data_IF_074056407846
#
_entry.id   IF_074056407846
#
_cell.length_a   1.000
_cell.length_b   1.000
_cell.length_c   1.000
_cell.angle_alpha   90.00
_cell.angle_beta   90.00
_cell.angle_gamma   90.00
#
_symmetry.space_group_name_H-M   'P 1'
#
loop_
_entity.id
_entity.type
_entity.pdbx_description
1 polymer ?
#
# COMPACT_ATOMS: atom_id res chain seq x y z
N UNK A 1 5.77 -0.07 13.38
CA UNK A 1 5.31 -0.51 14.91
C UNK A 1 6.12 -1.45 15.83
N UNK A 2 7.25 -1.26 16.39
CA UNK A 2 8.29 -1.83 16.88
C UNK A 2 7.73 -2.53 18.32
N UNK A 3 7.81 -3.74 18.20
CA UNK A 3 7.07 -4.38 19.58
C UNK A 3 8.42 -4.32 20.65
N UNK A 4 7.78 -4.24 22.42
CA UNK A 4 8.89 -4.28 23.18
C UNK A 4 9.38 -5.60 23.51
N UNK A 5 8.75 -6.88 22.76
CA UNK A 5 9.11 -7.92 22.77
C UNK A 5 8.66 -8.34 21.28
N UNK A 6 9.51 -9.41 20.44
CA UNK A 6 9.46 -9.61 19.19
C UNK A 6 8.32 -10.88 19.16
N UNK A 7 7.57 -10.88 18.53
CA UNK A 7 6.34 -11.79 18.43
C UNK A 7 5.28 -11.90 19.72
N UNK A 8 5.50 -10.65 20.86
CA UNK A 8 4.47 -10.48 21.60
C UNK A 8 3.74 -9.26 21.30
N UNK A 9 3.07 -8.66 20.68
CA UNK A 9 2.66 -7.60 20.21
C UNK A 9 1.73 -6.87 21.40
N UNK A 10 1.12 -7.97 22.19
CA UNK A 10 0.42 -7.53 23.27
C UNK A 10 0.79 -6.76 24.31
N UNK A 11 1.77 -6.99 24.81
CA UNK A 11 3.40 -6.20 25.10
C UNK A 11 3.11 -4.84 25.50
N UNK A 12 2.56 -4.61 23.97
CA UNK A 12 3.06 -2.97 23.41
C UNK A 12 3.68 -2.35 22.62
N UNK A 13 4.55 -1.47 22.13
CA UNK A 13 5.88 -1.41 21.69
C UNK A 13 5.72 0.13 21.32
N UNK A 14 6.67 0.57 20.28
CA UNK A 14 6.96 1.91 19.85
C UNK A 14 6.28 2.49 18.26
N UNK A 15 4.96 2.61 18.50
CA UNK A 15 4.24 3.61 17.36
C UNK A 15 5.63 4.60 16.75
N UNK A 16 5.84 4.39 15.67
CA UNK A 16 6.26 5.61 14.72
C UNK A 16 6.02 5.99 13.23
N UNK A 17 6.10 6.72 12.58
CA UNK A 17 5.88 7.74 11.54
C UNK A 17 6.94 8.14 10.69
N UNK A 18 7.10 7.51 9.36
CA UNK A 18 8.03 7.64 8.28
C UNK A 18 8.24 9.07 7.96
N UNK A 19 9.24 9.35 7.90
CA UNK A 19 9.95 10.73 7.08
C UNK A 19 10.59 10.23 6.25
N UNK A 20 11.00 10.77 5.00
CA UNK A 20 11.60 10.91 4.30
C UNK A 20 13.06 11.84 4.40
N UNK A 21 14.14 11.30 4.53
CA UNK A 21 15.31 11.77 5.29
C UNK A 21 15.95 13.34 4.53
N UNK A 22 15.74 13.94 5.23
CA UNK A 22 16.57 14.88 4.88
C UNK A 22 15.18 15.93 4.09
N UNK A 23 13.87 15.38 4.28
CA UNK A 23 12.77 16.35 3.33
C UNK A 23 11.34 15.75 4.25
N UNK A 24 11.54 16.60 5.93
CA UNK A 24 10.24 16.89 6.58
C UNK A 24 9.71 16.80 6.03
N UNK A 25 8.16 16.60 6.71
CA UNK A 25 6.69 16.67 5.45
C UNK A 25 6.69 16.73 4.06
N UNK A 26 7.39 15.67 3.79
CA UNK A 26 7.11 15.34 2.12
C UNK A 26 5.69 14.75 2.14
N UNK A 27 5.45 15.64 0.75
CA UNK A 27 3.76 15.20 0.29
C UNK A 27 4.44 14.58 -0.91
N UNK A 28 3.71 13.15 -0.33
CA UNK A 28 3.83 12.11 -1.60
C UNK A 28 3.01 12.22 -2.55
N UNK A 29 1.90 12.93 -2.45
CA UNK A 29 0.53 12.45 -3.31
C UNK A 29 0.79 12.91 -4.81
N UNK A 30 1.89 14.08 -5.19
CA UNK A 30 1.53 14.39 -6.26
C UNK A 30 0.48 15.46 -6.60
N UNK A 31 -0.39 15.49 -5.71
CA UNK A 31 -2.07 16.10 -6.41
C UNK A 31 -1.38 17.93 -6.86
N UNK A 32 -0.75 18.35 -6.59
CA UNK A 32 -0.34 19.73 -7.34
C UNK A 32 1.19 20.01 -7.26
N UNK A 33 2.22 19.25 -7.45
CA UNK A 33 3.47 19.17 -7.75
C UNK A 33 3.78 17.26 -8.10
N UNK A 34 4.35 17.48 -8.35
CA UNK A 34 4.97 15.87 -8.96
C UNK A 34 6.65 16.09 -8.15
N UNK A 35 6.29 15.66 -7.04
CA UNK A 35 7.25 15.92 -5.87
C UNK A 35 8.04 14.51 -5.91
N UNK A 36 6.95 13.11 -5.91
CA UNK A 36 8.07 11.82 -6.30
C UNK A 36 7.92 11.38 -7.76
N UNK A 37 9.11 11.05 -8.16
CA UNK A 37 8.97 10.58 -9.21
C UNK A 37 8.75 8.95 -9.13
N UNK A 38 8.21 8.02 -10.60
CA UNK A 38 7.97 6.83 -10.55
C UNK A 38 9.41 6.22 -10.55
N UNK A 39 9.57 5.16 -9.24
CA UNK A 39 10.78 4.06 -9.30
C UNK A 39 11.86 5.08 -8.40
N UNK A 40 11.93 6.21 -7.91
CA UNK A 40 12.27 6.82 -7.44
C UNK A 40 12.60 6.50 -5.89
N UNK A 41 14.06 5.61 -5.36
CA UNK A 41 14.03 5.13 -4.05
C UNK A 41 14.32 6.96 -3.79
N UNK A 42 13.39 7.12 -2.13
CA UNK A 42 14.14 7.52 -1.58
C UNK A 42 14.86 7.04 -0.33
N UNK A 43 15.29 7.46 0.66
CA UNK A 43 15.64 6.97 1.97
C UNK A 43 15.08 7.71 3.12
N UNK A 44 14.47 6.62 4.06
CA UNK A 44 13.30 6.81 5.08
C UNK A 44 14.05 7.22 6.36
N UNK A 45 13.77 7.61 7.34
CA UNK A 45 13.76 7.53 8.78
C UNK A 45 12.70 7.67 9.59
N UNK A 46 12.31 7.41 10.85
CA UNK A 46 11.09 6.84 11.26
C UNK A 46 11.53 7.70 12.94
N UNK A 47 10.36 8.83 13.01
CA UNK A 47 9.81 9.63 14.54
C UNK A 47 9.31 8.46 14.99
N UNK A 48 9.12 8.62 16.15
CA UNK A 48 8.65 8.07 17.28
C UNK A 48 6.94 9.11 17.79
N UNK A 49 6.42 8.29 17.69
CA UNK A 49 4.87 8.92 18.32
C UNK A 49 4.82 8.53 19.76
N UNK A 50 4.24 9.32 20.09
CA UNK A 50 3.85 9.16 21.73
C UNK A 50 2.60 9.54 21.73
N UNK A 51 1.90 8.98 22.86
CA UNK A 51 0.57 8.79 23.17
C UNK A 51 -0.50 8.74 21.82
N UNK A 52 -0.35 7.11 21.48
CA UNK A 52 -0.98 6.37 20.34
C UNK A 52 -2.59 6.38 20.80
N UNK A 53 -2.84 6.34 21.66
CA UNK A 53 -4.57 6.22 21.90
C UNK A 53 -4.94 7.66 21.18
N UNK A 54 -4.15 8.67 21.14
CA UNK A 54 -4.90 10.15 20.44
C UNK A 54 -6.11 9.98 21.03
N UNK A 55 -6.51 10.75 21.71
CA UNK A 55 -8.06 10.81 22.59
C UNK A 55 -8.86 12.12 21.60
N UNK A 56 -7.55 12.89 21.01
CA UNK A 56 -7.90 13.90 20.63
C UNK A 56 -8.31 14.37 19.18
N UNK A 57 -8.15 12.82 18.41
CA UNK A 57 -7.84 12.57 16.98
C UNK A 57 -6.51 13.70 16.13
N UNK A 58 -5.62 13.62 16.77
CA UNK A 58 -4.13 14.60 16.87
C UNK A 58 -3.06 14.26 16.22
N UNK A 59 -2.59 12.46 16.36
CA UNK A 59 -1.80 12.07 16.12
C UNK A 59 -1.57 11.94 14.80
N UNK A 60 -2.27 12.30 13.85
CA UNK A 60 -1.16 12.38 11.84
C UNK A 60 -0.72 13.98 12.08
N UNK A 61 -1.34 14.53 12.89
CA UNK A 61 -0.76 16.45 12.79
C UNK A 61 0.28 16.38 13.46
N UNK A 62 0.44 15.85 14.66
CA UNK A 62 1.70 15.46 15.81
C UNK A 62 2.71 14.87 14.84
N UNK A 63 2.72 13.74 13.71
CA UNK A 63 3.16 13.15 13.45
C UNK A 63 4.45 14.10 12.09
N UNK A 64 2.83 14.75 11.39
CA UNK A 64 3.50 15.50 10.18
C UNK A 64 4.53 16.51 11.23
N UNK A 65 3.97 17.74 11.95
CA UNK A 65 4.42 18.89 12.64
C UNK A 65 6.05 17.88 13.00
N UNK A 66 6.28 16.96 13.56
CA UNK A 66 7.71 15.91 13.37
C UNK A 66 8.85 15.66 12.12
N UNK A 67 7.96 15.89 11.03
CA UNK A 67 8.17 15.72 9.76
C UNK A 67 7.92 14.63 9.30
N UNK A 68 6.94 13.51 9.32
CA UNK A 68 6.18 12.48 8.86
C UNK A 68 5.87 13.02 7.61
N UNK A 69 5.99 11.96 6.65
CA UNK A 69 5.68 12.36 5.36
C UNK A 69 3.87 11.74 5.30
N UNK A 70 3.28 12.97 3.62
CA UNK A 70 2.05 12.71 3.08
C UNK A 70 1.80 11.55 2.20
N UNK A 71 0.77 10.71 2.71
CA UNK A 71 0.53 9.89 2.03
C UNK A 71 -1.38 10.27 1.53
N UNK A 72 -1.47 9.79 0.12
CA UNK A 72 -2.81 9.78 0.01
C UNK A 72 -4.01 8.68 0.11
N UNK A 73 -4.88 8.68 1.44
CA UNK A 73 -5.13 7.83 1.84
C UNK A 73 -4.81 6.41 1.99
N UNK A 74 -4.06 6.20 2.55
CA UNK A 74 -3.18 4.71 2.62
C UNK A 74 -4.31 3.62 3.38
N UNK A 75 -4.48 2.82 2.93
CA UNK A 75 -5.36 1.64 2.66
C UNK A 75 -4.22 0.04 2.61
N UNK A 76 -4.36 -0.90 2.03
CA UNK A 76 -4.49 -2.09 2.10
C UNK A 76 -2.50 -2.15 1.98
N UNK A 77 -2.59 -2.93 2.96
CA UNK A 77 -0.58 -2.84 2.65
C UNK A 77 -0.05 -4.30 3.05
N UNK A 78 0.43 -4.70 1.64
CA UNK A 78 0.82 -6.33 1.11
C UNK A 78 2.36 -6.78 1.59
N UNK A 79 2.93 -7.54 2.70
CA UNK A 79 3.97 -7.94 2.13
C UNK A 79 4.81 -8.96 1.22
N UNK A 80 5.96 -8.69 0.48
CA UNK A 80 6.47 -9.49 -0.71
C UNK A 80 7.51 -10.23 -0.08
N UNK A 81 8.65 -10.28 -1.15
CA UNK A 81 9.53 -11.01 -0.68
C UNK A 81 10.83 -9.47 -0.56
N UNK A 82 11.04 -9.29 1.04
CA UNK A 82 12.08 -8.56 1.70
C UNK A 82 11.30 -7.34 1.24
N UNK A 83 10.03 -6.63 0.79
CA UNK A 83 9.82 -5.45 0.61
C UNK A 83 8.16 -5.67 1.05
N UNK A 84 7.78 -4.60 1.15
CA UNK A 84 6.13 -4.23 1.50
C UNK A 84 5.46 -3.07 0.58
N UNK A 85 4.32 -3.20 -0.14
CA UNK A 85 3.26 -2.48 -1.19
C UNK A 85 1.97 -2.14 -0.02
N UNK A 86 2.30 -0.66 -0.65
CA UNK A 86 0.78 -0.08 0.29
C UNK A 86 -0.19 0.81 -0.91
N UNK A 87 -1.13 1.02 -0.59
CA UNK A 87 -2.18 1.68 -2.23
C UNK A 87 -2.24 3.13 -1.40
N UNK A 88 -2.66 3.88 -1.77
CA UNK A 88 -2.59 5.23 -1.77
C UNK A 88 -3.98 5.87 -2.82
N UNK A 89 -5.11 5.62 -2.36
CA UNK A 89 -6.23 5.01 -3.00
C UNK A 89 -6.90 6.71 -4.16
N UNK A 90 -6.12 7.53 -3.67
CA UNK A 90 -6.35 8.98 -4.26
C UNK A 90 -4.92 9.74 -4.88
N UNK A 91 -4.12 9.01 -4.15
CA UNK A 91 -3.13 9.29 -4.76
C UNK A 91 -2.70 9.68 -6.38
N UNK A 92 -1.63 10.56 -7.04
CA UNK A 92 -1.08 10.76 -7.87
C UNK A 92 -1.58 12.49 -8.80
N UNK A 93 -1.16 12.90 -9.27
CA UNK A 93 -1.77 14.51 -10.01
C UNK A 93 -3.55 14.36 -10.80
N UNK A 94 -3.93 12.91 -11.32
CA UNK A 94 -5.18 12.65 -11.67
C UNK A 94 -6.13 12.43 -10.08
N UNK A 95 -5.45 12.21 -9.15
CA UNK A 95 -6.03 11.50 -8.15
C UNK A 95 -7.14 10.55 -8.14
N UNK A 96 -6.50 9.29 -8.87
CA UNK A 96 -6.78 7.83 -9.36
C UNK A 96 -6.35 6.88 -8.38
N UNK A 97 -5.18 7.52 -8.25
CA UNK A 97 -4.56 6.15 -6.70
C UNK A 97 -2.95 6.06 -7.33
N UNK A 98 -2.21 5.68 -6.02
CA UNK A 98 -0.91 5.26 -6.44
C UNK A 98 -0.98 3.60 -5.87
N UNK A 99 0.40 3.25 -5.69
CA UNK A 99 0.79 1.90 -4.82
C UNK A 99 2.33 2.22 -5.01
N UNK A 100 2.82 2.30 -3.47
CA UNK A 100 3.73 2.48 -2.88
C UNK A 100 5.00 1.16 -2.63
N UNK A 101 6.03 1.24 -2.85
CA UNK A 101 6.84 0.15 -2.46
C UNK A 101 7.77 0.89 -1.33
N UNK A 102 8.14 -0.21 -0.20
CA UNK A 102 8.67 -0.19 0.59
C UNK A 102 9.79 -0.90 1.10
N UNK A 103 11.51 -0.83 1.13
CA UNK A 103 11.74 -1.92 1.47
C UNK A 103 12.62 -1.47 2.36
N UNK A 104 12.61 -2.04 3.82
CA UNK A 104 13.04 -1.64 5.16
C UNK A 104 14.54 -1.93 4.67
N UNK A 105 14.94 -1.17 6.26
CA UNK A 105 16.35 -1.58 6.41
C UNK A 105 17.42 -3.33 6.72
N UNK A 106 17.79 -3.23 6.22
CA UNK A 106 18.98 -4.81 7.06
C UNK A 106 18.53 -5.05 8.45
N UNK A 107 18.95 -3.67 9.52
CA UNK A 107 18.98 -3.05 10.28
C UNK A 107 17.29 -2.52 11.13
N UNK A 108 16.02 -3.05 10.74
CA UNK A 108 15.19 -2.15 10.62
C UNK A 108 14.78 -2.15 12.10
N UNK A 109 14.35 -1.17 13.04
CA UNK A 109 13.62 -0.95 14.09
C UNK A 109 15.20 -1.37 15.36
N UNK A 110 16.25 -1.28 14.62
CA UNK A 110 17.38 -1.01 16.04
C UNK A 110 17.85 0.01 15.70
N UNK A 111 19.64 0.38 16.58
CA UNK A 111 20.08 1.81 16.83
C UNK A 111 21.02 1.24 15.28
N UNK A 112 21.24 0.66 14.72
CA UNK A 112 22.09 0.46 13.66
C UNK A 112 21.22 0.92 12.10
N UNK A 113 20.04 0.90 11.80
CA UNK A 113 18.87 1.49 11.43
C UNK A 113 19.32 2.78 10.29
N UNK A 114 20.07 3.99 10.81
CA UNK A 114 20.43 4.47 9.94
C UNK A 114 21.76 4.48 9.39
N UNK A 115 22.71 3.30 9.46
CA UNK A 115 23.55 2.86 9.24
C UNK A 115 23.39 2.41 7.53
N UNK A 116 21.77 1.83 6.91
CA UNK A 116 21.93 1.68 6.15
C UNK A 116 19.86 1.78 5.99
N UNK A 117 19.53 3.11 5.77
CA UNK A 117 18.73 3.28 5.68
C UNK A 117 16.96 2.49 5.20
N UNK A 118 15.62 2.53 5.84
CA UNK A 118 14.88 1.60 4.39
C UNK A 118 14.83 2.69 3.71
N UNK A 119 14.14 2.30 2.40
CA UNK A 119 14.02 2.96 0.80
C UNK A 119 12.35 3.22 0.77
N UNK A 120 11.44 4.18 0.43
CA UNK A 120 10.28 4.34 -0.31
C UNK A 120 10.39 4.59 -1.51
N UNK A 121 9.41 3.99 -2.17
CA UNK A 121 9.26 4.39 -3.40
C UNK A 121 7.74 4.23 -4.52
N UNK A 122 8.01 5.15 -5.30
CA UNK A 122 6.49 5.30 -5.93
C UNK A 122 6.44 4.25 -6.20
N UNK A 123 5.65 3.22 -7.26
CA UNK A 123 5.90 1.83 -7.52
C UNK A 123 4.83 1.88 -8.82
N UNK A 124 3.32 2.41 -8.66
CA UNK A 124 2.34 2.76 -9.40
C UNK A 124 2.00 4.26 -9.39
N UNK A 125 1.66 4.87 -10.34
CA UNK A 125 1.04 5.91 -10.25
C UNK A 125 -0.38 5.91 -11.70
N UNK A 126 -1.36 5.96 -11.29
CA UNK A 126 -2.81 6.10 -12.50
C UNK A 126 -2.27 7.25 -13.16
N UNK A 127 -2.37 6.96 -14.11
CA UNK A 127 -2.52 8.06 -15.10
C UNK A 127 -3.95 7.88 -16.13
N UNK A 128 -4.66 6.93 -15.79
CA UNK A 128 -6.09 6.84 -16.50
C UNK A 128 -7.04 6.00 -15.81
N UNK A 129 -8.47 6.36 -15.14
CA UNK A 129 -9.00 5.67 -15.02
C UNK A 129 -9.68 4.18 -15.41
N UNK A 130 -9.32 4.13 -16.70
CA UNK A 130 -9.48 2.68 -17.43
C UNK A 130 -8.55 1.71 -17.21
N UNK A 131 -6.80 1.97 -16.96
CA UNK A 131 -5.88 1.19 -16.21
C UNK A 131 -6.21 1.07 -14.75
N UNK A 132 -6.33 1.84 -13.72
CA UNK A 132 -6.20 1.64 -12.32
C UNK A 132 -7.22 3.08 -11.78
N UNK A 133 -8.12 2.78 -11.20
CA UNK A 133 -8.80 3.83 -10.42
C UNK A 133 -9.07 3.70 -8.82
N UNK A 134 -9.08 3.98 -8.39
CA UNK A 134 -9.37 3.95 -6.85
C UNK A 134 -8.54 2.72 -6.33
N UNK A 135 -7.73 2.00 -6.28
CA UNK A 135 -7.21 0.50 -5.46
C UNK A 135 -7.01 0.62 -4.03
N UNK A 136 -7.38 0.08 -3.34
CA UNK A 136 -7.77 -0.01 -1.79
C UNK A 136 -6.61 -1.16 -1.47
N UNK A 137 -7.51 -2.33 -1.45
CA UNK A 137 -6.32 -3.55 -1.18
C UNK A 137 -5.61 -3.95 -1.93
N UNK A 138 -4.69 -4.60 -2.13
CA UNK A 138 -3.85 -5.24 -2.57
C UNK A 138 -3.26 -6.47 -2.33
N UNK A 139 -2.53 -7.45 -2.76
CA UNK A 139 -1.95 -8.89 -2.14
C UNK A 139 -0.66 -9.39 -3.34
N UNK A 140 0.48 -9.75 -3.11
CA UNK A 140 1.28 -10.42 -3.75
C UNK A 140 1.13 -11.79 -4.34
N UNK A 141 0.54 -11.88 -5.45
CA UNK A 141 0.58 -13.08 -6.07
C UNK A 141 1.48 -14.09 -6.38
N UNK A 142 1.70 -15.52 -6.42
CA UNK A 142 2.77 -16.28 -6.21
C UNK A 142 3.82 -16.27 -7.34
N UNK A 143 3.47 -15.41 -8.52
CA UNK A 143 4.11 -15.16 -9.30
C UNK A 143 4.93 -13.40 -9.22
N UNK A 144 4.73 -13.00 -8.02
CA UNK A 144 5.62 -12.23 -7.79
C UNK A 144 4.42 -10.74 -8.26
N UNK A 145 3.47 -10.46 -9.12
CA UNK A 145 2.77 -9.89 -9.49
C UNK A 145 1.82 -9.21 -8.45
N UNK A 146 1.17 -7.58 -8.36
CA UNK A 146 0.40 -7.72 -7.33
C UNK A 146 -0.87 -8.08 -7.99
N UNK A 147 -1.89 -8.38 -7.12
CA UNK A 147 -3.34 -8.13 -7.28
C UNK A 147 -4.14 -7.07 -6.46
N UNK A 148 -4.48 -6.26 -6.90
CA UNK A 148 -5.19 -4.70 -6.39
C UNK A 148 -6.90 -4.50 -6.62
N UNK A 149 -7.83 -4.15 -5.50
CA UNK A 149 -8.91 -4.63 -5.27
C UNK A 149 -9.41 -2.60 -6.06
N UNK A 150 -10.16 -2.35 -6.76
CA UNK A 150 -10.62 -1.08 -7.15
C UNK A 150 -11.53 -0.74 -5.90
N UNK A 151 -11.90 0.12 -5.32
CA UNK A 151 -12.91 0.75 -4.33
C UNK A 151 -13.41 2.16 -5.13
N UNK A 152 -14.00 2.39 -6.26
CA UNK A 152 -14.77 3.17 -6.66
C UNK A 152 -15.64 4.55 -6.46
N UNK A 153 -15.62 5.85 -5.96
CA UNK A 153 -16.49 6.02 -5.46
C UNK A 153 -17.12 7.04 -6.51
N UNK A 154 -17.95 6.47 -7.03
CA UNK A 154 -19.03 7.11 -7.90
C UNK A 154 -20.60 6.03 -7.97
N UNK A 155 -21.33 7.22 -8.21
CA UNK A 155 -22.86 6.70 -8.41
C UNK A 155 -22.78 5.29 -8.95
N UNK A 156 -22.48 5.03 -10.05
CA UNK A 156 -22.19 3.61 -10.50
C UNK A 156 -20.94 3.19 -10.68
N UNK A 157 -20.26 2.33 -10.35
CA UNK A 157 -19.20 1.52 -9.47
C UNK A 157 -19.05 0.86 -11.10
N UNK A 158 -17.85 0.77 -11.51
CA UNK A 158 -17.05 0.08 -12.47
C UNK A 158 -15.64 -0.65 -12.15
N UNK A 159 -15.26 -1.28 -10.97
CA UNK A 159 -14.66 -1.71 -9.89
C UNK A 159 -13.98 -3.00 -10.71
N UNK A 160 -12.46 -3.66 -10.52
CA UNK A 160 -11.96 -4.08 -11.26
C UNK A 160 -10.91 -4.68 -10.50
N UNK A 161 -10.13 -5.88 -10.53
CA UNK A 161 -9.55 -6.25 -9.89
C UNK A 161 -8.32 -5.87 -11.23
N UNK A 162 -6.99 -5.42 -10.53
CA UNK A 162 -6.01 -4.46 -11.42
C UNK A 162 -5.17 -5.85 -10.96
N UNK A 163 -4.17 -6.14 -12.15
CA UNK A 163 -2.83 -6.85 -11.76
C UNK A 163 -1.71 -6.01 -12.22
N UNK A 164 -0.87 -5.72 -11.33
CA UNK A 164 0.65 -5.19 -11.73
C UNK A 164 1.95 -6.29 -11.66
N UNK A 165 2.51 -6.04 -12.67
CA UNK A 165 3.65 -6.81 -12.81
C UNK A 165 4.95 -6.02 -11.85
N UNK A 166 6.04 -7.18 -11.44
CA UNK A 166 7.13 -6.84 -10.71
C UNK A 166 7.60 -5.24 -11.34
N UNK A 167 7.38 -4.99 -12.69
CA UNK A 167 8.05 -3.63 -13.35
C UNK A 167 6.99 -2.83 -12.78
N UNK A 168 5.61 -2.87 -12.74
CA UNK A 168 4.86 -1.25 -12.30
C UNK A 168 3.87 -1.75 -13.79
N UNK A 169 4.03 -1.98 -14.15
CA UNK A 169 2.74 -2.45 -15.78
C UNK A 169 1.84 -2.97 -15.13
N UNK A 170 0.47 -1.96 -15.14
CA UNK A 170 -1.07 -2.50 -14.88
C UNK A 170 -1.50 -2.79 -16.21
N UNK A 171 -2.60 -4.02 -15.91
CA UNK A 171 -3.18 -5.05 -16.56
C UNK A 171 -3.94 -5.28 -15.78
N UNK A 172 -5.69 -5.24 -16.63
CA UNK A 172 -7.24 -5.58 -16.35
C UNK A 172 -7.10 -7.16 -16.11
N UNK A 173 -7.26 -7.62 -14.72
CA UNK A 173 -7.13 -9.01 -14.42
C UNK A 173 -8.70 -9.27 -14.58
N UNK A 174 -9.55 -8.64 -13.82
CA UNK A 174 -11.15 -9.35 -13.77
C UNK A 174 -12.20 -7.91 -13.47
N UNK A 175 -13.00 -7.83 -13.54
CA UNK A 175 -14.12 -6.87 -13.81
C UNK A 175 -14.87 -6.99 -12.56
N UNK A 176 -15.51 -6.84 -11.76
CA UNK A 176 -16.57 -6.49 -10.97
C UNK A 176 -17.92 -6.05 -11.68
N UNK A 177 -18.84 -6.93 -11.93
CA UNK A 177 -20.27 -6.31 -12.56
C UNK A 177 -21.51 -6.23 -11.05
N UNK A 178 -21.01 -6.05 -10.50
CA UNK A 178 -22.43 -6.03 -9.19
C UNK A 178 -21.83 -4.45 -8.73
N UNK A 179 -22.73 -3.75 -8.19
CA UNK A 179 -22.93 -2.28 -7.68
C UNK A 179 -22.42 -2.38 -6.27
N UNK A 180 -21.03 -2.88 -6.27
CA UNK A 180 -20.21 -2.46 -4.90
C UNK A 180 -19.01 -2.75 -5.29
N UNK A 181 -18.16 -2.46 -3.86
CA UNK A 181 -16.88 -3.08 -4.25
C UNK A 181 -16.27 -4.31 -3.79
N UNK A 182 -14.62 -4.22 -4.36
CA UNK A 182 -14.15 -5.73 -4.07
C UNK A 182 -13.15 -5.23 -1.99
N UNK A 183 -13.09 -5.66 -1.34
CA UNK A 183 -12.86 -5.63 0.00
C UNK A 183 -11.58 -6.38 0.55
N UNK A 184 -10.84 -6.40 -0.24
CA UNK A 184 -8.99 -7.30 -0.18
C UNK A 184 -9.61 -8.92 -0.62
N UNK A 185 -8.41 -9.19 -1.10
CA UNK A 185 -7.89 -10.39 -1.30
C UNK A 185 -6.56 -11.21 -1.06
N UNK A 186 -6.86 -12.35 -0.89
CA UNK A 186 -5.44 -13.18 -0.69
C UNK A 186 -5.44 -14.61 -1.20
N UNK A 187 -4.26 -15.02 -0.70
CA UNK A 187 -3.74 -16.50 -2.20
C UNK A 187 -4.00 -17.12 -0.63
N UNK A 188 -4.58 -18.12 -0.93
CA UNK A 188 -4.30 -19.67 -0.58
C UNK A 188 -2.57 -20.07 -0.07
N UNK A 189 -2.40 -20.46 1.18
CA UNK A 189 -0.52 -20.83 1.50
C UNK A 189 -0.11 -21.75 0.72
N UNK A 190 -0.49 -22.18 -1.00
CA UNK A 190 0.29 -22.83 -1.47
C UNK A 190 0.39 -22.48 -2.68
N UNK A 191 -0.47 -21.22 -2.77
CA UNK A 191 -0.51 -20.01 -3.87
C UNK A 191 -1.60 -20.47 -4.94
N UNK A 192 -2.89 -21.76 -4.68
CA UNK A 192 -3.28 -21.93 -5.82
C UNK A 192 -4.80 -21.66 -5.94
N UNK A 193 -5.05 -20.77 -4.98
CA UNK A 193 -6.40 -20.03 -4.93
C UNK A 193 -6.19 -18.65 -4.50
N UNK A 194 -6.89 -17.73 -5.03
CA UNK A 194 -7.05 -16.19 -4.88
C UNK A 194 -8.51 -16.48 -4.58
N UNK A 195 -8.86 -15.81 -2.95
CA UNK A 195 -9.75 -15.27 -2.55
C UNK A 195 -10.32 -13.70 -2.82
N UNK A 196 -10.96 -13.12 -2.99
CA UNK A 196 -11.35 -12.03 -3.14
C UNK A 196 -12.64 -12.17 -2.46
N UNK A 197 -13.05 -11.54 -1.43
CA UNK A 197 -14.17 -10.43 -0.95
C UNK A 197 -15.15 -9.15 -1.95
N UNK A 198 -16.50 -9.73 -2.20
CA UNK A 198 -17.19 -8.90 -2.25
C UNK A 198 -18.26 -8.15 -1.40
N UNK A 199 -18.33 -6.84 -1.39
CA UNK A 199 -18.64 -6.12 0.24
C UNK A 199 -20.04 -6.49 0.71
N UNK A 200 -20.97 -5.88 -0.60
CA UNK A 200 -22.31 -5.94 -0.52
C UNK A 200 -22.93 -6.31 -1.69
N UNK A 201 -23.80 -7.31 -1.62
CA UNK A 201 -24.43 -8.41 -0.80
C UNK A 201 -22.98 -9.03 -0.31
N UNK A 202 -22.20 -9.43 1.02
CA UNK A 202 -21.42 -10.07 1.22
C UNK A 202 -21.11 -11.58 0.58
N UNK A 203 -19.75 -11.69 -0.14
CA UNK A 203 -19.51 -12.75 -0.81
C UNK A 203 -17.85 -12.99 -1.24
N UNK A 204 -17.91 -14.27 -0.39
CA UNK A 204 -16.32 -14.79 -1.35
C UNK A 204 -15.96 -15.55 -2.00
N UNK A 205 -15.45 -15.14 -2.98
CA UNK A 205 -15.31 -15.94 -4.20
C UNK A 205 -13.75 -16.82 -3.91
N UNK A 206 -13.65 -17.52 -4.59
CA UNK A 206 -12.13 -18.70 -4.61
C UNK A 206 -11.95 -18.93 -5.76
N UNK A 207 -11.19 -18.35 -6.69
CA UNK A 207 -10.57 -18.46 -8.12
C UNK A 207 -9.32 -18.93 -8.34
N UNK A 208 -9.50 -20.12 -8.92
CA UNK A 208 -8.17 -21.47 -8.97
C UNK A 208 -7.60 -20.81 -10.34
N UNK A 209 -6.19 -21.30 -10.60
CA UNK A 209 -5.86 -20.73 -11.66
C UNK A 209 -4.51 -21.49 -11.75
N UNK A 210 -3.67 -21.13 -12.75
CA UNK A 210 -2.27 -21.40 -13.54
C UNK A 210 -1.55 -19.99 -12.73
N UNK A 211 -1.46 -19.79 -11.33
CA UNK A 211 -1.46 -18.21 -10.52
C UNK A 211 0.70 -18.21 -10.97
N UNK A 212 1.34 -19.70 -10.82
CA UNK A 212 2.64 -19.76 -11.13
C UNK A 212 3.21 -18.99 -12.38
N UNK A 213 2.24 -19.40 -13.26
CA UNK A 213 2.81 -19.67 -15.08
C UNK A 213 2.62 -18.49 -15.42
N UNK A 214 1.54 -17.67 -14.85
CA UNK A 214 1.15 -16.18 -15.78
C UNK A 214 2.12 -15.26 -15.79
N UNK A 215 2.03 -14.80 -16.89
CA UNK A 215 2.51 -14.13 -17.17
C UNK A 215 2.36 -12.71 -18.40
N UNK A 216 2.42 -11.59 -18.40
CA UNK A 216 1.88 -10.48 -19.41
C UNK A 216 3.10 -10.47 -20.47
#
# INVERSE_FOLDING_TARGET
FIPNEYGKLHKGGQLQAMVVKGKPQFDSRNWNNKAMRLHQELEVEWVNLDNPESPKDDLRLRGYKQGAALFARGEGIHWGDKELYFCCTNGGKKQLGQVMKYQPSEFEGTDKEAQQPGKISLFVESTSKTLYNFGDNLTVSPNGHLIVCEDQYTDVVDNHLRGVTPQGQVYNFARLVAQTELAGACFSPDGSTLFVNVYSPSKTLAITGPWHQFSV
#
